data_IF_381482999947
#
_entry.id   IF_381482999947
#
_cell.length_a   1.000
_cell.length_b   1.000
_cell.length_c   1.000
_cell.angle_alpha   90.00
_cell.angle_beta   90.00
_cell.angle_gamma   90.00
#
_symmetry.space_group_name_H-M   'P 1'
#
loop_
_entity.id
_entity.type
_entity.pdbx_description
1 polymer ?
#
# COMPACT_ATOMS: atom_id res chain seq x y z
N UNK A 1 -40.38 15.73 10.61
CA UNK A 1 -39.06 16.36 10.78
C UNK A 1 -38.57 15.51 9.49
N UNK A 2 -37.90 16.63 8.74
CA UNK A 2 -37.33 16.30 7.59
C UNK A 2 -35.74 16.22 7.97
N UNK A 3 -35.13 14.83 7.49
CA UNK A 3 -34.10 14.60 7.08
C UNK A 3 -33.43 15.16 5.41
N UNK A 4 -32.51 16.32 6.00
CA UNK A 4 -32.28 16.78 4.74
C UNK A 4 -31.03 15.53 4.04
N UNK A 5 -31.28 14.66 3.18
CA UNK A 5 -30.72 14.00 2.18
C UNK A 5 -30.39 15.42 1.19
N UNK A 6 -28.96 15.98 1.44
CA UNK A 6 -28.08 16.11 0.89
C UNK A 6 -27.01 16.59 1.41
N UNK A 7 -26.00 15.60 1.58
CA UNK A 7 -24.53 15.65 1.46
C UNK A 7 -23.95 15.28 0.35
N UNK A 8 -24.62 15.36 -0.84
CA UNK A 8 -24.17 14.45 -2.13
C UNK A 8 -22.39 15.05 -1.81
N UNK A 9 -21.44 14.18 -2.50
CA UNK A 9 -20.32 14.28 -2.37
C UNK A 9 -20.32 15.08 -3.54
N UNK A 10 -19.38 16.20 -3.58
CA UNK A 10 -19.77 17.04 -5.28
C UNK A 10 -18.27 16.22 -6.05
N UNK A 11 -18.94 15.77 -7.25
CA UNK A 11 -17.81 15.16 -8.30
C UNK A 11 -16.52 16.19 -8.18
N UNK A 12 -15.70 15.36 -8.00
CA UNK A 12 -14.20 15.91 -7.87
C UNK A 12 -13.81 17.16 -9.23
N UNK A 13 -14.08 17.85 -9.36
CA UNK A 13 -13.32 19.02 -10.89
C UNK A 13 -12.16 18.25 -11.08
N UNK A 14 -11.76 19.15 -12.16
CA UNK A 14 -10.36 18.46 -12.94
C UNK A 14 -9.01 19.47 -11.87
N UNK A 15 -9.66 20.63 -11.59
CA UNK A 15 -8.66 21.42 -10.85
C UNK A 15 -8.47 20.66 -9.41
N UNK A 16 -9.20 19.93 -8.86
CA UNK A 16 -9.07 19.12 -7.82
C UNK A 16 -8.93 18.65 -7.88
N UNK A 17 -8.51 17.76 -9.09
CA UNK A 17 -7.72 16.48 -9.17
C UNK A 17 -5.99 16.68 -9.49
N UNK A 18 -5.87 17.58 -10.26
CA UNK A 18 -4.51 18.37 -10.20
C UNK A 18 -4.09 18.41 -9.13
N UNK A 19 -4.98 18.78 -7.90
CA UNK A 19 -4.11 19.74 -6.64
C UNK A 19 -3.76 18.32 -5.87
N UNK A 20 -5.11 17.06 -5.96
CA UNK A 20 -5.21 15.75 -5.33
C UNK A 20 -3.81 15.12 -5.55
N UNK A 21 -3.53 14.97 -6.98
CA UNK A 21 -2.18 14.24 -7.81
C UNK A 21 -0.89 15.32 -6.98
N UNK A 22 -0.80 16.25 -7.01
CA UNK A 22 0.39 17.05 -6.24
C UNK A 22 0.59 16.63 -5.25
N UNK A 23 -0.13 16.77 -4.36
CA UNK A 23 -0.44 16.30 -2.48
C UNK A 23 -0.32 14.79 -2.32
N UNK A 24 -0.71 13.99 -3.08
CA UNK A 24 -0.66 12.27 -3.06
C UNK A 24 0.31 11.52 -3.61
N UNK A 25 0.72 12.04 -4.71
CA UNK A 25 1.79 11.22 -5.96
C UNK A 25 3.07 10.21 -4.73
N UNK A 26 3.25 11.69 -4.12
CA UNK A 26 5.10 11.31 -3.80
C UNK A 26 4.25 10.23 -2.22
N UNK A 27 3.93 10.71 -1.51
CA UNK A 27 3.11 9.54 -0.45
C UNK A 27 2.78 8.31 -0.91
N UNK A 28 2.22 8.46 -1.87
CA UNK A 28 1.72 6.69 -2.58
C UNK A 28 2.73 6.41 -3.33
N UNK A 29 3.94 6.57 -4.04
CA UNK A 29 4.96 6.14 -4.17
C UNK A 29 5.82 5.45 -3.33
N UNK A 30 6.33 6.66 -2.39
CA UNK A 30 6.85 6.05 -1.64
C UNK A 30 6.29 4.84 -0.41
N UNK A 31 5.02 4.44 -0.24
CA UNK A 31 4.23 3.92 0.03
C UNK A 31 4.08 2.21 -0.82
N UNK A 32 4.39 2.52 -2.17
CA UNK A 32 4.26 1.48 -3.15
C UNK A 32 5.82 1.06 -3.16
N UNK A 33 7.11 1.89 -3.01
CA UNK A 33 8.32 1.54 -3.15
C UNK A 33 8.48 0.47 -1.49
N UNK A 34 7.80 0.95 -0.98
CA UNK A 34 8.35 0.12 0.54
C UNK A 34 7.11 -1.28 0.25
N UNK A 35 5.97 -1.30 -0.15
CA UNK A 35 5.34 -2.63 -0.14
C UNK A 35 5.68 -3.40 -1.33
N UNK A 36 6.64 -2.84 -2.32
CA UNK A 36 6.84 -4.03 -3.34
C UNK A 36 8.62 -4.14 -2.83
N UNK A 37 9.29 -4.33 -1.84
CA UNK A 37 10.66 -4.18 -1.27
C UNK A 37 11.35 -3.47 -2.10
N UNK A 38 11.46 -1.99 -2.71
CA UNK A 38 12.55 -1.41 -3.07
C UNK A 38 12.31 -1.57 -4.41
N UNK A 39 11.50 -2.03 -5.13
CA UNK A 39 11.02 -2.06 -6.82
C UNK A 39 10.39 -0.73 -7.25
N UNK A 40 11.64 0.14 -7.62
CA UNK A 40 10.73 1.42 -7.67
C UNK A 40 10.14 1.51 -9.56
N UNK A 41 10.53 0.66 -10.40
CA UNK A 41 9.75 0.00 -11.22
C UNK A 41 8.48 0.07 -11.18
N UNK A 42 8.15 -1.56 -10.30
CA UNK A 42 6.70 -1.50 -10.18
C UNK A 42 6.09 -0.38 -9.40
N UNK A 43 6.53 0.03 -8.32
CA UNK A 43 6.05 0.96 -7.70
C UNK A 43 5.98 2.62 -8.25
N UNK A 44 6.61 2.82 -9.38
CA UNK A 44 6.35 4.15 -10.21
C UNK A 44 4.92 3.67 -10.97
N UNK A 45 5.13 2.32 -11.65
CA UNK A 45 4.19 1.91 -12.72
C UNK A 45 2.80 1.85 -11.84
N UNK A 46 2.75 1.31 -10.58
CA UNK A 46 1.44 1.19 -10.03
C UNK A 46 1.21 2.30 -9.42
N UNK A 47 1.75 3.26 -9.23
CA UNK A 47 1.22 4.92 -8.66
C UNK A 47 1.03 5.59 -9.94
N UNK A 48 1.49 5.65 -11.25
CA UNK A 48 1.19 6.39 -12.50
C UNK A 48 -0.04 5.98 -12.62
N UNK A 49 -0.39 4.24 -12.66
CA UNK A 49 -1.12 3.82 -13.44
C UNK A 49 -2.35 4.09 -12.54
N UNK A 50 -2.66 3.84 -11.07
CA UNK A 50 -3.54 3.92 -10.13
C UNK A 50 -4.11 5.78 -10.61
N UNK A 51 -3.19 6.78 -10.27
CA UNK A 51 -3.59 7.53 -11.13
C UNK A 51 -4.31 8.13 -11.93
N UNK A 52 -3.62 7.73 -12.80
CA UNK A 52 -4.23 7.66 -14.77
C UNK A 52 -6.04 6.75 -14.44
N UNK A 53 -5.93 5.97 -13.74
CA UNK A 53 -7.43 5.19 -13.77
C UNK A 53 -8.31 5.89 -12.93
N UNK A 54 -7.77 6.31 -11.71
CA UNK A 54 -8.83 7.44 -10.86
C UNK A 54 -8.90 8.81 -11.65
N UNK A 55 -7.99 9.30 -12.65
CA UNK A 55 -8.47 10.75 -13.27
C UNK A 55 -9.92 10.63 -14.44
N UNK A 56 -9.79 9.31 -14.75
CA UNK A 56 -10.84 8.58 -15.73
C UNK A 56 -11.84 8.49 -15.01
N UNK A 57 -11.96 8.15 -13.81
CA UNK A 57 -13.71 7.99 -13.23
C UNK A 57 -13.59 8.62 -12.03
N UNK A 58 -13.31 9.99 -11.88
CA UNK A 58 -12.60 10.75 -11.13
C UNK A 58 -14.43 11.40 -10.40
N UNK A 59 -15.16 11.47 -11.28
CA UNK A 59 -16.59 11.94 -11.45
C UNK A 59 -17.53 11.51 -10.46
N UNK A 60 -17.24 9.53 -10.30
CA UNK A 60 -17.39 8.37 -9.99
C UNK A 60 -16.99 8.19 -8.68
N UNK A 61 -16.08 9.18 -7.96
CA UNK A 61 -15.01 9.08 -6.79
C UNK A 61 -15.28 9.41 -5.66
N UNK A 62 -15.98 8.62 -4.65
CA UNK A 62 -16.26 9.44 -3.29
C UNK A 62 -15.28 10.10 -2.44
N UNK A 63 -14.48 8.89 -2.54
CA UNK A 63 -12.87 8.97 -1.85
C UNK A 63 -11.69 8.71 -2.55
N UNK A 64 -11.36 9.67 -3.75
CA UNK A 64 -10.11 9.28 -4.75
C UNK A 64 -8.78 9.06 -3.78
N UNK A 65 -8.52 10.10 -2.87
CA UNK A 65 -7.16 8.98 -2.01
C UNK A 65 -7.09 7.57 -1.56
N UNK A 66 -8.71 6.74 -1.18
CA UNK A 66 -8.53 5.56 -0.50
C UNK A 66 -8.81 5.04 -2.18
N UNK A 67 -9.43 5.07 -3.03
CA UNK A 67 -9.73 4.48 -3.99
C UNK A 67 -7.86 4.14 -4.84
N UNK A 68 -7.29 5.66 -4.93
CA UNK A 68 -5.62 5.39 -5.70
C UNK A 68 -4.81 4.08 -4.76
N UNK A 69 -5.17 4.28 -3.43
CA UNK A 69 -3.97 2.96 -3.06
C UNK A 69 -4.42 1.75 -2.72
N UNK A 70 -5.95 1.63 -3.18
CA UNK A 70 -6.49 0.08 -3.50
C UNK A 70 -5.97 -0.29 -4.63
N UNK A 71 -6.10 0.59 -5.81
CA UNK A 71 -5.62 0.50 -7.16
C UNK A 71 -4.15 -0.43 -7.21
N UNK A 72 -3.37 1.26 -6.61
CA UNK A 72 -1.86 0.84 -6.36
C UNK A 72 -1.80 -0.36 -5.70
N UNK A 73 -1.94 -0.79 -4.82
CA UNK A 73 -1.68 -1.88 -3.92
C UNK A 73 -2.31 -3.63 -4.76
N UNK A 74 -3.10 -3.55 -5.55
CA UNK A 74 -3.66 -4.23 -6.35
C UNK A 74 -2.98 -4.61 -7.69
N UNK A 75 -2.65 -3.19 -8.47
CA UNK A 75 -1.57 -3.82 -9.21
C UNK A 75 -0.22 -3.96 -8.87
N UNK A 76 0.60 -3.40 -8.11
CA UNK A 76 1.58 -3.82 -7.53
C UNK A 76 2.07 -5.31 -7.30
N UNK A 77 0.77 -5.73 -6.63
CA UNK A 77 0.84 -7.53 -5.93
C UNK A 77 0.32 -8.01 -7.54
N UNK A 78 -0.57 -7.86 -8.32
CA UNK A 78 -0.42 -8.55 -9.74
C UNK A 78 0.66 -8.16 -10.63
N UNK A 79 1.93 -7.50 -10.71
CA UNK A 79 2.85 -7.19 -11.38
C UNK A 79 4.12 -7.96 -10.61
N UNK A 80 4.41 -7.99 -9.27
CA UNK A 80 5.02 -8.99 -8.42
C UNK A 80 4.30 -10.53 -8.63
N UNK A 81 3.22 -11.08 -8.81
CA UNK A 81 2.96 -12.12 -9.12
C UNK A 81 3.15 -12.84 -10.61
N UNK A 82 2.97 -12.00 -11.74
CA UNK A 82 2.97 -11.66 -12.91
C UNK A 82 4.70 -12.42 -12.94
N UNK A 83 6.27 -11.92 -12.45
CA UNK A 83 7.08 -11.88 -12.47
C UNK A 83 7.19 -12.66 -11.58
N UNK A 84 7.29 -13.20 -10.61
CA UNK A 84 7.53 -14.78 -10.10
C UNK A 84 7.08 -15.82 -11.08
N UNK A 85 6.03 -15.92 -11.69
CA UNK A 85 5.76 -16.47 -12.72
C UNK A 85 6.67 -16.77 -13.90
N UNK A 86 7.21 -15.25 -14.30
CA UNK A 86 8.26 -15.14 -15.40
C UNK A 86 9.59 -16.21 -14.87
N UNK A 87 9.74 -15.56 -13.59
CA UNK A 87 11.13 -16.06 -13.10
C UNK A 87 11.22 -17.19 -12.51
N UNK A 88 10.30 -18.02 -12.69
CA UNK A 88 10.38 -19.68 -12.00
C UNK A 88 12.10 -19.93 -12.28
N UNK A 89 12.95 -19.08 -12.27
CA UNK A 89 14.53 -19.62 -12.81
C UNK A 89 15.33 -18.30 -12.53
N UNK A 90 14.78 -17.20 -12.64
CA UNK A 90 15.60 -16.14 -12.02
C UNK A 90 15.67 -15.00 -10.95
N UNK A 91 16.61 -14.92 -10.28
CA UNK A 91 16.45 -14.49 -9.10
C UNK A 91 16.43 -12.66 -9.42
N UNK A 92 15.51 -12.33 -8.74
CA UNK A 92 14.99 -10.58 -9.22
C UNK A 92 16.44 -9.81 -8.63
N UNK A 93 17.11 -9.55 -9.53
CA UNK A 93 18.09 -7.86 -9.27
C UNK A 93 17.61 -7.12 -9.04
N UNK A 94 17.87 -6.72 -7.37
CA UNK A 94 17.89 -5.65 -6.88
C UNK A 94 17.23 -6.07 -5.27
N UNK A 95 18.03 -6.91 -4.62
CA UNK A 95 18.57 -7.68 -3.46
C UNK A 95 18.80 -6.41 -2.51
N UNK A 96 18.63 -5.82 -1.91
CA UNK A 96 18.62 -4.45 -0.59
C UNK A 96 20.19 -5.38 -0.54
N UNK A 97 21.02 -5.03 -0.06
CA UNK A 97 22.19 -5.74 0.28
C UNK A 97 22.17 -5.91 1.70
N UNK A 98 22.23 -7.22 1.83
CA UNK A 98 21.84 -8.90 3.00
C UNK A 98 22.89 -8.81 3.65
N UNK A 99 23.90 -7.53 3.77
CA UNK A 99 24.56 -7.31 5.13
C UNK A 99 23.90 -6.19 6.12
N UNK A 100 23.06 -5.41 5.37
CA UNK A 100 22.29 -4.37 6.30
C UNK A 100 21.05 -5.05 6.92
N UNK A 101 20.51 -3.83 8.32
CA UNK A 101 19.88 -5.12 9.29
C UNK A 101 17.85 -3.75 8.35
N UNK A 102 18.48 -2.99 6.94
CA UNK A 102 17.25 -2.51 5.98
C UNK A 102 16.89 -3.52 5.29
N UNK A 103 17.72 -4.75 4.78
CA UNK A 103 17.95 -5.21 3.62
C UNK A 103 16.92 -6.58 4.29
N UNK A 104 17.57 -6.84 5.59
CA UNK A 104 16.94 -7.69 6.02
C UNK A 104 14.71 -7.80 6.45
N UNK A 105 14.96 -6.69 6.69
CA UNK A 105 13.62 -5.64 6.90
C UNK A 105 12.79 -5.69 5.80
N UNK A 106 13.60 -5.33 4.29
CA UNK A 106 12.85 -5.35 3.07
C UNK A 106 12.70 -7.08 2.46
N UNK A 107 13.79 -7.82 2.63
CA UNK A 107 13.23 -9.71 2.51
C UNK A 107 12.13 -10.07 3.35
N UNK A 108 12.37 -10.01 4.64
CA UNK A 108 11.49 -9.91 5.53
C UNK A 108 9.81 -9.33 5.35
N UNK A 109 9.70 -8.42 4.67
CA UNK A 109 8.06 -7.84 4.49
C UNK A 109 7.75 -8.65 2.93
N UNK A 110 8.84 -8.86 2.09
CA UNK A 110 8.59 -9.52 0.86
C UNK A 110 7.66 -10.75 1.56
N UNK A 111 8.10 -11.31 2.28
CA UNK A 111 7.78 -12.92 2.74
C UNK A 111 5.82 -12.54 3.52
N UNK A 112 5.62 -11.68 3.37
CA UNK A 112 4.33 -11.46 4.48
C UNK A 112 3.08 -11.43 3.24
N UNK A 113 2.28 -11.68 3.20
CA UNK A 113 0.81 -11.60 2.45
C UNK A 113 0.31 -10.04 1.72
N UNK A 114 0.16 -10.01 0.95
CA UNK A 114 0.01 -8.99 0.31
C UNK A 114 -0.87 -7.59 1.66
N UNK A 115 -1.74 -8.66 2.11
CA UNK A 115 -2.56 -7.66 3.26
C UNK A 115 -2.18 -7.50 4.29
N UNK A 116 -1.33 -7.88 4.53
CA UNK A 116 -0.30 -7.93 5.68
C UNK A 116 0.99 -7.11 5.89
N UNK A 117 1.57 -6.99 4.51
CA UNK A 117 2.62 -6.45 4.09
C UNK A 117 1.64 -4.65 3.78
N UNK A 118 0.64 -4.61 3.22
CA UNK A 118 0.18 -3.34 3.03
C UNK A 118 -0.31 -2.85 4.35
N UNK A 119 -0.88 -3.53 5.30
CA UNK A 119 -1.40 -2.53 6.52
C UNK A 119 0.06 -2.60 7.54
N UNK A 120 1.08 -3.08 7.42
CA UNK A 120 2.42 -2.96 8.00
C UNK A 120 3.23 -1.33 7.42
N UNK A 121 2.77 -1.31 6.07
CA UNK A 121 3.24 -0.37 5.28
C UNK A 121 2.72 0.71 5.37
N UNK A 122 1.09 1.09 5.52
CA UNK A 122 0.62 2.18 5.59
C UNK A 122 0.75 2.58 7.63
N UNK A 123 0.31 1.70 7.98
CA UNK A 123 0.85 2.00 9.64
C UNK A 123 2.13 2.68 9.83
N UNK A 124 3.09 1.98 9.62
CA UNK A 124 4.49 2.41 9.84
C UNK A 124 5.11 3.72 9.05
N UNK A 125 4.93 3.44 7.58
CA UNK A 125 5.96 3.98 6.40
C UNK A 125 4.94 5.50 6.05
N UNK A 126 3.97 5.23 5.59
CA UNK A 126 2.79 6.24 5.23
C UNK A 126 2.03 6.91 6.87
N UNK A 127 2.74 5.99 8.07
CA UNK A 127 2.18 6.73 9.49
C UNK A 127 0.82 6.94 9.38
N UNK A 128 0.04 6.28 9.09
CA UNK A 128 -1.40 6.71 9.56
C UNK A 128 -2.22 5.86 10.28
N UNK A 129 -2.84 6.87 10.91
CA UNK A 129 -3.98 5.80 12.00
C UNK A 129 -5.19 4.80 11.52
N UNK A 130 -5.39 3.65 12.13
CA UNK A 130 -6.12 2.68 12.49
C UNK A 130 -7.53 2.59 11.17
N UNK A 131 -8.21 3.58 11.54
CA UNK A 131 -8.94 4.01 10.39
C UNK A 131 -8.93 4.53 8.96
N UNK A 132 -7.64 5.02 9.07
CA UNK A 132 -6.97 5.81 7.90
C UNK A 132 -6.33 4.14 6.67
N UNK A 133 -5.43 3.82 7.95
CA UNK A 133 -5.36 2.70 6.83
C UNK A 133 -6.51 1.70 6.49
N UNK A 134 -7.72 1.22 7.38
CA UNK A 134 -8.72 0.22 6.63
C UNK A 134 -9.53 1.01 5.72
N UNK A 135 -9.54 2.26 5.48
CA UNK A 135 -10.08 3.21 4.77
C UNK A 135 -9.41 2.65 3.16
N UNK A 136 -8.22 2.86 3.22
CA UNK A 136 -7.12 2.47 2.10
C UNK A 136 -6.99 1.67 1.58
N UNK A 137 -7.03 0.33 2.53
CA UNK A 137 -7.21 -1.10 2.20
C UNK A 137 -8.43 -1.39 1.96
N UNK A 138 -9.59 -1.13 2.18
CA UNK A 138 -11.31 -0.94 1.46
C UNK A 138 -11.33 -2.65 2.62
N UNK A 139 -11.58 -1.91 3.45
CA UNK A 139 -11.96 -2.90 4.97
C UNK A 139 -12.10 -2.16 6.22
N UNK A 140 -12.32 -3.35 6.97
CA UNK A 140 -12.71 -2.50 8.49
C UNK A 140 -11.87 -2.51 9.44
N UNK A 141 -11.55 -1.64 10.37
CA UNK A 141 -10.48 -1.38 11.33
C UNK A 141 -10.00 -2.69 12.40
N UNK A 142 -11.34 -3.73 12.29
CA UNK A 142 -10.53 -4.80 12.91
C UNK A 142 -10.25 -5.54 12.34
N UNK A 143 -10.61 -5.88 11.08
CA UNK A 143 -9.66 -6.89 9.89
C UNK A 143 -8.11 -6.17 9.99
N UNK A 144 -8.22 -4.78 9.67
CA UNK A 144 -6.69 -4.30 9.83
C UNK A 144 -5.93 -4.84 11.50
N UNK A 145 -6.65 -4.28 12.53
CA UNK A 145 -5.87 -5.07 13.58
C UNK A 145 -5.33 -6.21 12.96
N UNK A 146 -6.38 -7.52 12.65
CA UNK A 146 -5.87 -8.84 12.48
C UNK A 146 -4.46 -8.92 11.07
N UNK A 147 -4.63 -8.28 10.19
CA UNK A 147 -3.23 -8.12 9.78
C UNK A 147 -1.99 -7.61 9.84
N UNK A 148 -2.32 -6.02 11.13
CA UNK A 148 -0.96 -6.16 11.28
C UNK A 148 -0.50 -6.72 12.59
N UNK A 149 -1.66 -7.77 13.94
CA UNK A 149 -0.91 -8.78 14.35
C UNK A 149 0.06 -9.74 13.52
N UNK A 150 -0.98 -10.43 12.70
CA UNK A 150 -0.25 -11.06 12.52
C UNK A 150 0.81 -11.14 11.41
N UNK A 151 0.80 -9.89 11.08
CA UNK A 151 2.30 -9.49 9.69
C UNK A 151 3.14 -9.36 11.04
N UNK A 152 3.13 -8.59 12.21
CA UNK A 152 4.29 -7.93 13.07
C UNK A 152 4.70 -9.42 13.65
N UNK A 153 4.25 -10.67 13.76
CA UNK A 153 3.97 -11.80 14.34
C UNK A 153 5.20 -12.61 13.78
N UNK A 154 4.91 -12.30 12.47
CA UNK A 154 5.44 -12.83 10.90
C UNK A 154 7.06 -12.37 11.03
N UNK A 155 6.87 -11.01 11.52
CA UNK A 155 8.25 -10.09 11.14
C UNK A 155 9.32 -10.51 12.35
N UNK A 156 8.63 -10.57 13.19
CA UNK A 156 9.14 -10.98 14.46
C UNK A 156 10.38 -12.28 14.57
N UNK A 157 9.49 -13.34 13.93
CA UNK A 157 10.04 -14.85 13.78
C UNK A 157 10.91 -14.54 12.28
N UNK A 158 10.88 -13.93 11.05
CA UNK A 158 11.89 -13.51 10.01
C UNK A 158 12.94 -12.90 10.33
N UNK A 159 12.82 -12.06 11.70
CA UNK A 159 13.79 -10.96 11.82
C UNK A 159 14.76 -11.97 13.14
N UNK A 160 14.26 -13.06 13.88
CA UNK A 160 15.06 -13.35 14.83
C UNK A 160 14.79 -12.53 15.83
N UNK A 161 14.20 -11.59 16.21
CA UNK A 161 13.88 -10.76 17.42
C UNK A 161 12.79 -11.40 18.11
N UNK A 162 13.73 -12.47 18.84
CA UNK A 162 12.71 -13.12 20.29
C UNK A 162 12.70 -11.87 20.84
N UNK A 163 11.40 -11.47 21.44
CA UNK A 163 11.28 -10.53 22.88
C UNK A 163 12.02 -11.49 23.93
N UNK A 164 12.74 -11.12 25.08
CA UNK A 164 13.15 -11.60 25.97
C UNK A 164 11.96 -11.30 26.85
N UNK A 165 10.70 -11.74 27.17
CA UNK A 165 10.51 -11.82 28.41
C UNK A 165 10.58 -11.81 29.60
N UNK A 166 10.42 -10.49 29.97
CA UNK A 166 11.01 -10.00 31.77
C UNK A 166 9.59 -10.01 32.28
#
# INVERSE_FOLDING_TARGET
>A
MAYTEDELATPVESHDFDSLFRAERDDVYRTMLAFTGGRADVAEEATAEAFARALARREELRDPVAWIYRAAFRIATDEIRRDRRRDAGAIADLAPDPSSEVGDLIAALRLLSPNQRAAIVLRHVADLEMDEVARRMGTATPTVRVHLHRGRARLRQLLGTQEEDD
#
